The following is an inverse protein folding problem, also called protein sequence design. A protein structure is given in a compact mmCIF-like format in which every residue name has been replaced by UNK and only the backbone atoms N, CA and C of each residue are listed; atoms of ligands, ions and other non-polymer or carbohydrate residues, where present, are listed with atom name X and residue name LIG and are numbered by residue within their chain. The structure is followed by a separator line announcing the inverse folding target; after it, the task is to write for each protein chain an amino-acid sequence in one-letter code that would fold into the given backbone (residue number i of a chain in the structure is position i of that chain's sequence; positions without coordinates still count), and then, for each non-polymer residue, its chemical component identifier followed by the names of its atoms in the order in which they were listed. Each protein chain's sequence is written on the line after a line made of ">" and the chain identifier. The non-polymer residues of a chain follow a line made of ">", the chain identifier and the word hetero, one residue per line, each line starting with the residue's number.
data_IF_129365290510
#
_entry.id   IF_129365290510
#
_cell.length_a   1.000
_cell.length_b   1.000
_cell.length_c   1.000
_cell.angle_alpha   90.00
_cell.angle_beta   90.00
_cell.angle_gamma   90.00
#
_symmetry.space_group_name_H-M   'P 1'
#
loop_
_entity.id
_entity.type
_entity.pdbx_description
1 polymer ?
#
# COMPACT_ATOMS: atom_id res chain seq x y z
N UNK A 1 16.89 -17.69 11.44
CA UNK A 1 17.08 -17.21 10.40
C UNK A 1 18.08 -17.66 9.18
N UNK A 2 17.32 -17.77 7.85
CA UNK A 2 18.27 -18.79 6.83
C UNK A 2 19.01 -17.49 6.10
N UNK A 3 18.81 -16.66 5.58
CA UNK A 3 19.19 -15.70 5.10
C UNK A 3 20.70 -14.85 5.74
N UNK A 4 20.70 -15.19 7.21
CA UNK A 4 21.67 -14.51 8.15
C UNK A 4 22.60 -15.82 8.36
N UNK A 5 22.31 -16.94 8.04
CA UNK A 5 22.84 -18.07 7.67
C UNK A 5 23.89 -18.22 6.14
N UNK A 6 23.11 -18.16 4.96
CA UNK A 6 23.23 -17.72 3.74
C UNK A 6 24.54 -16.87 3.59
N UNK A 7 24.37 -15.69 4.86
CA UNK A 7 25.21 -15.05 4.33
C UNK A 7 26.13 -15.28 5.19
N UNK A 8 26.45 -15.55 6.21
CA UNK A 8 27.88 -16.30 6.58
C UNK A 8 28.47 -17.23 6.04
N UNK A 9 27.40 -18.07 5.24
CA UNK A 9 28.06 -19.42 4.32
C UNK A 9 28.54 -18.80 2.96
N UNK A 10 28.00 -17.79 2.69
CA UNK A 10 28.78 -17.55 1.59
C UNK A 10 29.74 -16.69 1.64
N UNK A 11 30.64 -15.77 2.61
CA UNK A 11 31.60 -15.32 2.79
C UNK A 11 32.19 -16.15 3.36
N UNK A 12 32.01 -17.66 4.10
CA UNK A 12 32.83 -18.56 4.46
C UNK A 12 33.30 -19.24 3.29
N UNK A 13 32.47 -19.54 2.15
CA UNK A 13 32.94 -20.17 0.97
C UNK A 13 33.64 -19.37 -0.05
N UNK A 14 33.79 -17.93 0.08
CA UNK A 14 35.01 -17.30 -0.61
C UNK A 14 36.26 -17.34 0.00
N UNK A 15 36.29 -17.47 1.58
CA UNK A 15 37.38 -17.24 2.45
C UNK A 15 37.89 -18.67 2.00
N UNK A 16 37.39 -20.11 2.06
CA UNK A 16 37.62 -21.35 1.65
C UNK A 16 37.78 -21.48 -0.28
N UNK A 17 37.68 -20.79 -0.74
CA UNK A 17 38.17 -21.03 -1.83
C UNK A 17 39.48 -20.26 -2.38
N UNK A 18 39.21 -19.28 -1.67
CA UNK A 18 41.02 -18.55 -1.39
C UNK A 18 42.22 -19.55 -0.53
N UNK A 19 41.49 -20.01 0.30
CA UNK A 19 42.86 -20.97 1.30
C UNK A 19 43.03 -22.30 -0.54
N UNK A 20 41.96 -22.97 -0.63
CA UNK A 20 41.72 -24.26 -1.45
C UNK A 20 43.33 -23.04 -3.32
N UNK A 21 42.37 -22.25 -3.71
CA UNK A 21 43.65 -21.66 -4.03
C UNK A 21 45.01 -21.31 -4.10
N UNK A 22 45.41 -21.91 -2.88
CA UNK A 22 46.40 -21.08 -2.29
C UNK A 22 46.93 -19.44 -2.98
N UNK A 23 46.01 -18.99 -3.39
CA UNK A 23 45.78 -17.17 -3.42
C UNK A 23 46.67 -16.53 -2.43
N UNK A 24 47.84 -15.72 -3.26
CA UNK A 24 48.59 -15.36 -2.36
C UNK A 24 48.03 -13.99 -2.12
N UNK A 25 47.51 -13.07 -0.56
CA UNK A 25 47.09 -11.89 0.35
C UNK A 25 47.63 -11.19 -0.37
N UNK A 26 47.54 -9.90 -1.29
CA UNK A 26 48.12 -9.57 -1.83
C UNK A 26 48.24 -8.24 -0.63
N UNK A 27 47.87 -7.68 0.18
CA UNK A 27 48.63 -7.18 1.87
C UNK A 27 49.64 -7.56 2.37
N UNK A 28 49.97 -8.65 2.66
CA UNK A 28 50.74 -9.66 3.37
C UNK A 28 51.94 -10.39 2.95
N UNK A 29 51.50 -10.85 1.17
CA UNK A 29 52.64 -11.55 0.49
C UNK A 29 52.72 -12.67 0.95
N UNK A 30 51.59 -13.67 1.81
CA UNK A 30 51.48 -14.54 2.59
C UNK A 30 50.28 -15.65 2.00
N UNK A 31 50.52 -16.96 2.08
CA UNK A 31 49.44 -17.48 1.59
C UNK A 31 47.73 -16.65 2.39
N UNK A 32 46.61 -17.06 1.41
CA UNK A 32 45.59 -16.35 2.07
C UNK A 32 44.47 -16.93 3.51
N UNK A 33 44.87 -16.30 4.46
CA UNK A 33 44.12 -16.84 5.86
C UNK A 33 42.46 -16.50 5.69
N UNK A 34 41.52 -16.97 6.20
CA UNK A 34 40.37 -16.85 6.28
C UNK A 34 40.54 -15.51 7.57
N UNK A 35 39.46 -14.59 7.46
CA UNK A 35 39.16 -13.19 7.57
C UNK A 35 38.70 -13.59 9.06
N UNK A 36 38.21 -15.12 9.64
CA UNK A 36 38.02 -15.37 10.91
C UNK A 36 38.54 -16.91 10.91
N UNK A 37 39.95 -16.62 11.83
CA UNK A 37 40.90 -17.69 12.34
C UNK A 37 41.28 -17.72 13.59
N UNK A 38 41.44 -18.74 14.35
CA UNK A 38 41.83 -19.09 16.25
C UNK A 38 40.81 -20.07 16.40
N UNK A 39 41.39 -19.93 17.44
CA UNK A 39 40.69 -21.01 18.51
C UNK A 39 39.66 -20.06 19.14
N UNK A 40 38.32 -21.34 18.59
CA UNK A 40 37.05 -20.27 18.77
C UNK A 40 36.35 -19.58 17.81
N UNK A 41 37.06 -18.83 17.50
CA UNK A 41 37.04 -17.93 16.41
C UNK A 41 35.79 -17.11 15.74
N UNK A 42 35.41 -18.48 15.35
CA UNK A 42 34.04 -18.56 14.78
C UNK A 42 32.97 -18.50 16.25
N UNK A 43 32.83 -18.98 16.30
CA UNK A 43 31.86 -18.88 17.96
C UNK A 43 32.02 -17.27 18.43
N UNK A 44 33.31 -16.88 18.36
CA UNK A 44 33.86 -15.34 18.98
C UNK A 44 33.17 -14.02 18.13
N UNK A 45 33.74 -14.24 16.97
CA UNK A 45 33.64 -13.26 16.07
C UNK A 45 32.69 -13.58 14.89
N UNK A 46 31.35 -14.45 15.09
CA UNK A 46 30.55 -14.57 14.23
C UNK A 46 28.88 -15.05 14.65
N UNK A 47 29.41 -15.96 15.54
CA UNK A 47 28.01 -16.55 16.46
C UNK A 47 27.55 -15.62 17.43
N UNK A 48 28.93 -15.33 18.86
CA UNK A 48 28.54 -14.23 19.92
C UNK A 48 27.84 -13.20 19.51
N UNK A 49 28.55 -12.50 18.39
CA UNK A 49 28.54 -10.99 18.06
C UNK A 49 26.93 -11.02 17.37
N UNK A 50 26.12 -11.81 16.87
CA UNK A 50 24.35 -11.88 16.35
C UNK A 50 23.84 -12.53 17.20
N UNK A 51 24.24 -13.50 18.24
CA UNK A 51 23.67 -13.31 19.39
C UNK A 51 23.39 -12.59 20.61
N UNK A 52 24.33 -11.47 20.62
CA UNK A 52 24.28 -10.90 21.70
C UNK A 52 23.08 -9.91 21.14
N UNK A 53 22.81 -9.24 20.09
CA UNK A 53 22.42 -8.38 19.49
C UNK A 53 20.62 -9.46 19.87
N UNK A 54 20.83 -10.22 19.18
CA UNK A 54 19.35 -11.36 19.26
C UNK A 54 18.94 -10.78 20.94
N UNK A 55 19.40 -11.20 21.73
CA UNK A 55 19.50 -11.28 23.25
C UNK A 55 19.09 -10.23 23.71
N UNK A 56 19.55 -8.77 23.23
CA UNK A 56 19.39 -7.65 23.33
C UNK A 56 18.13 -6.91 22.81
N UNK A 57 17.76 -7.37 22.08
CA UNK A 57 16.61 -7.23 21.03
C UNK A 57 15.63 -8.21 21.87
N UNK A 58 15.35 -9.23 22.05
CA UNK A 58 14.87 -9.98 23.33
C UNK A 58 14.24 -9.61 24.15
N UNK A 59 15.57 -9.00 25.52
CA UNK A 59 15.56 -8.61 26.58
C UNK A 59 14.58 -7.13 26.30
N UNK A 60 14.94 -6.05 25.59
CA UNK A 60 14.35 -5.08 25.25
C UNK A 60 13.08 -5.02 24.78
N UNK A 61 12.54 -6.33 24.14
CA UNK A 61 11.03 -6.48 23.80
C UNK A 61 10.28 -6.92 25.48
N UNK A 62 10.73 -7.27 25.89
CA UNK A 62 9.98 -6.95 27.57
C UNK A 62 8.46 -7.99 27.39
N UNK A 63 9.25 -9.22 27.48
CA UNK A 63 8.13 -10.29 27.04
C UNK A 63 7.41 -9.84 25.49
N UNK A 64 7.56 -9.14 25.34
CA UNK A 64 6.72 -9.13 23.78
C UNK A 64 5.13 -7.47 24.38
N UNK A 65 5.41 -7.49 25.54
CA UNK A 65 4.80 -6.08 26.30
C UNK A 65 5.40 -4.94 25.64
N UNK A 66 6.14 -4.26 25.01
CA UNK A 66 6.63 -2.99 24.17
C UNK A 66 5.82 -3.24 23.25
N UNK A 67 5.30 -1.68 22.93
CA UNK A 67 4.96 -1.83 21.37
C UNK A 67 5.83 -2.54 20.11
N UNK A 68 5.04 -2.73 19.43
CA UNK A 68 5.87 -3.81 18.57
C UNK A 68 6.63 -2.94 17.37
N UNK A 69 6.87 -1.83 17.44
CA UNK A 69 7.57 -0.47 16.72
C UNK A 69 9.27 -0.28 17.40
N UNK A 70 9.19 -0.66 18.54
CA UNK A 70 10.13 -0.57 19.56
C UNK A 70 11.42 -1.60 19.48
N UNK A 71 10.86 -2.90 18.89
CA UNK A 71 12.22 -3.79 18.92
C UNK A 71 11.77 -4.78 17.48
N UNK A 72 13.15 -5.20 17.59
CA UNK A 72 13.01 -6.27 15.95
C UNK A 72 12.26 -7.68 16.56
N UNK A 73 11.67 -8.16 15.41
CA UNK A 73 10.97 -9.79 15.34
C UNK A 73 11.87 -10.19 14.59
N UNK A 74 12.17 -11.57 14.59
CA UNK A 74 12.84 -12.43 13.62
C UNK A 74 13.07 -12.24 12.25
N UNK A 75 11.74 -11.76 11.58
CA UNK A 75 11.24 -10.97 9.99
C UNK A 75 12.01 -10.03 9.91
N UNK A 76 12.29 -9.00 11.02
CA UNK A 76 12.89 -7.60 10.52
C UNK A 76 14.24 -7.91 10.46
N UNK A 77 14.43 -8.96 11.07
CA UNK A 77 16.33 -9.43 11.27
C UNK A 77 16.71 -10.26 10.34
N UNK A 78 15.79 -11.08 9.56
CA UNK A 78 16.22 -11.41 8.12
C UNK A 78 15.89 -10.65 6.93
N UNK A 79 14.96 -9.44 6.80
CA UNK A 79 14.43 -8.88 5.96
C UNK A 79 16.06 -7.88 5.87
N UNK A 80 16.36 -7.47 6.67
CA UNK A 80 18.12 -7.23 6.63
C UNK A 80 19.04 -7.69 5.75
N UNK A 81 19.24 -9.26 5.93
CA UNK A 81 19.90 -9.84 5.32
C UNK A 81 19.19 -10.39 3.87
N UNK A 82 18.11 -10.24 3.65
CA UNK A 82 17.43 -10.12 2.57
C UNK A 82 18.18 -9.31 1.44
N UNK A 83 18.48 -7.95 1.85
CA UNK A 83 19.17 -6.60 1.26
C UNK A 83 20.27 -7.21 0.76
N UNK A 84 20.32 -6.90 -0.83
CA UNK A 84 21.36 -6.74 -1.28
C UNK A 84 22.62 -5.76 -0.56
N UNK A 85 22.05 -5.15 -0.28
CA UNK A 85 22.63 -3.75 0.58
C UNK A 85 23.71 -3.90 1.97
N UNK A 86 23.08 -5.36 2.41
CA UNK A 86 23.91 -6.27 3.34
C UNK A 86 25.45 -6.60 3.22
N UNK A 87 25.59 -6.84 2.35
CA UNK A 87 26.91 -6.95 1.70
C UNK A 87 27.80 -5.73 2.24
N UNK A 88 27.09 -4.60 1.53
CA UNK A 88 27.97 -3.10 1.77
C UNK A 88 28.20 -2.86 3.05
N UNK A 89 27.19 -3.18 3.39
CA UNK A 89 26.80 -2.07 5.36
C UNK A 89 27.17 -2.93 6.14
N UNK A 90 27.21 -4.54 6.07
CA UNK A 90 27.72 -5.36 7.20
C UNK A 90 28.93 -5.72 6.82
N UNK A 91 29.44 -5.94 5.45
CA UNK A 91 30.65 -6.40 5.47
C UNK A 91 31.41 -7.52 6.46
N UNK A 92 32.32 -8.26 5.55
CA UNK A 92 33.17 -9.29 5.84
C UNK A 92 34.58 -8.79 6.76
N UNK A 93 35.06 -9.33 7.52
CA UNK A 93 34.77 -9.84 9.06
C UNK A 93 33.60 -8.96 9.40
N UNK A 94 32.86 -9.59 10.35
CA UNK A 94 31.80 -9.00 11.59
C UNK A 94 32.84 -7.59 12.14
N UNK A 95 32.01 -6.54 12.06
CA UNK A 95 32.17 -5.55 12.94
C UNK A 95 31.47 -5.10 14.29
N UNK A 96 31.62 -4.90 15.22
CA UNK A 96 30.66 -4.28 16.36
C UNK A 96 30.13 -2.70 15.99
N UNK A 97 31.11 -1.98 15.12
CA UNK A 97 30.71 -0.91 14.82
C UNK A 97 29.58 -0.48 13.59
N UNK A 98 29.15 -1.51 13.49
CA UNK A 98 28.07 -1.26 12.26
C UNK A 98 26.61 -1.12 13.04
N UNK A 99 25.69 -0.62 12.53
CA UNK A 99 24.76 -0.28 12.34
C UNK A 99 23.42 -1.72 13.05
N UNK A 100 23.94 -2.40 12.45
CA UNK A 100 22.79 -3.74 12.78
C UNK A 100 23.60 -4.27 14.33
N UNK A 101 24.95 -4.29 14.18
CA UNK A 101 25.00 -4.59 16.19
C UNK A 101 24.72 -3.24 17.25
N UNK A 102 24.45 -2.28 16.78
CA UNK A 102 24.25 -1.13 17.97
C UNK A 102 22.91 -2.14 18.59
N UNK A 103 22.90 -1.65 19.82
CA UNK A 103 21.75 -2.53 20.74
C UNK A 103 20.56 -1.68 20.88
N UNK A 104 19.51 -2.27 21.09
CA UNK A 104 18.45 -1.49 21.49
C UNK A 104 18.34 -0.69 22.18
N UNK A 105 17.71 0.97 21.90
CA UNK A 105 17.86 2.21 22.80
C UNK A 105 18.71 2.91 22.41
N UNK A 106 19.99 2.53 21.57
CA UNK A 106 21.27 3.25 21.40
C UNK A 106 20.81 4.17 20.18
N UNK A 107 21.63 5.48 19.70
CA UNK A 107 21.15 6.23 18.82
C UNK A 107 21.90 5.83 17.41
N UNK A 108 21.19 5.76 16.43
CA UNK A 108 21.83 5.24 15.06
C UNK A 108 21.62 3.87 14.60
N UNK A 109 20.88 2.68 15.86
CA UNK A 109 20.54 1.78 15.17
C UNK A 109 19.57 1.55 14.31
N UNK A 110 19.61 0.72 13.60
CA UNK A 110 18.85 0.11 12.16
C UNK A 110 17.79 -0.82 12.88
N UNK A 111 16.52 0.51 13.54
CA UNK A 111 15.43 -0.21 13.76
C UNK A 111 14.50 -1.17 13.04
N UNK A 112 13.30 -1.61 13.20
CA UNK A 112 12.26 -2.42 12.59
C UNK A 112 12.22 -1.69 11.01
N UNK A 113 12.84 -2.76 10.15
CA UNK A 113 13.21 -2.71 8.84
C UNK A 113 11.34 -3.50 8.31
N UNK A 114 10.45 -2.93 7.96
CA UNK A 114 8.96 -3.42 7.50
C UNK A 114 8.31 -2.26 7.93
N UNK A 115 7.14 -2.94 7.60
CA UNK A 115 6.15 -2.32 7.43
C UNK A 115 5.58 -2.22 9.15
N UNK A 116 5.98 -1.15 9.79
CA UNK A 116 5.50 -0.92 10.76
C UNK A 116 3.68 -0.76 10.30
N UNK A 117 3.15 -2.12 10.81
CA UNK A 117 1.21 -1.70 10.75
C UNK A 117 1.14 -0.76 11.44
N UNK A 118 1.03 0.55 11.66
CA UNK A 118 0.85 1.45 12.28
C UNK A 118 -0.87 1.06 11.14
N UNK A 119 -1.45 0.25 11.50
CA UNK A 119 -2.85 -0.29 11.37
C UNK A 119 -4.12 0.39 12.06
N UNK A 120 -4.16 1.61 11.47
CA UNK A 120 -4.80 2.77 10.89
C UNK A 120 -5.63 2.55 10.98
N UNK A 121 -7.00 2.78 11.64
CA UNK A 121 -8.28 2.62 11.05
C UNK A 121 -8.16 2.83 9.68
N UNK A 122 -7.96 4.03 9.17
CA UNK A 122 -7.35 4.11 7.96
C UNK A 122 -7.54 3.90 6.63
N UNK A 123 -6.11 2.29 7.16
CA UNK A 123 -5.89 1.61 6.57
C UNK A 123 -6.95 0.44 5.78
N UNK A 124 -7.60 0.43 7.18
CA UNK A 124 -9.35 -0.37 6.31
C UNK A 124 -9.88 0.04 5.80
N UNK A 125 -10.25 1.29 6.35
CA UNK A 125 -11.07 1.99 5.15
C UNK A 125 -10.64 2.14 3.50
N UNK A 126 -9.31 2.41 3.54
CA UNK A 126 -8.28 2.22 2.60
C UNK A 126 -8.67 1.22 1.76
N UNK A 127 -8.35 0.00 2.20
CA UNK A 127 -8.02 -1.75 1.54
C UNK A 127 -9.48 -1.73 1.29
N UNK A 128 -10.87 -1.38 1.70
CA UNK A 128 -11.99 -2.01 1.46
C UNK A 128 -12.91 -0.66 0.88
N UNK A 129 -12.07 0.06 0.14
CA UNK A 129 -13.16 1.31 -0.16
C UNK A 129 -14.42 0.55 -0.94
N UNK A 130 -14.35 0.26 -1.67
CA UNK A 130 -15.61 0.16 -2.66
C UNK A 130 -16.69 -0.94 -1.55
N UNK A 131 -16.25 -1.76 -0.51
CA UNK A 131 -17.51 -2.20 0.43
C UNK A 131 -18.19 -0.67 1.48
N UNK A 132 -17.05 -0.14 1.61
CA UNK A 132 -17.61 1.08 2.64
C UNK A 132 -18.34 1.68 1.49
N UNK A 133 -18.03 2.43 0.44
CA UNK A 133 -18.91 2.97 -0.39
C UNK A 133 -20.16 2.58 -0.59
N UNK A 134 -20.27 1.13 -0.85
CA UNK A 134 -21.31 0.17 -1.31
C UNK A 134 -22.44 0.45 0.02
N UNK A 135 -21.75 0.26 1.22
CA UNK A 135 -22.38 0.40 2.35
C UNK A 135 -23.29 1.71 2.69
N UNK A 136 -22.51 3.15 2.73
CA UNK A 136 -22.85 4.11 2.92
C UNK A 136 -23.73 4.59 1.70
N UNK A 137 -23.86 4.49 0.72
CA UNK A 137 -24.74 4.54 -0.42
C UNK A 137 -26.00 3.97 -0.83
N UNK A 138 -25.89 2.06 0.10
CA UNK A 138 -27.29 1.93 -0.11
C UNK A 138 -28.09 2.11 1.34
N UNK A 139 -26.79 2.22 2.27
CA UNK A 139 -27.58 3.05 3.70
C UNK A 139 -28.22 4.40 3.38
N UNK A 140 -27.86 5.02 2.96
CA UNK A 140 -28.07 6.41 2.43
C UNK A 140 -29.75 6.65 1.18
N UNK A 141 -29.41 5.78 0.88
CA UNK A 141 -30.64 5.48 -0.05
C UNK A 141 -31.90 4.75 0.69
N UNK A 142 -31.77 3.70 1.40
CA UNK A 142 -32.60 2.47 2.15
C UNK A 142 -33.41 3.80 2.77
N UNK A 143 -32.54 4.94 3.74
CA UNK A 143 -32.83 5.53 4.75
C UNK A 143 -34.13 6.74 3.58
N UNK A 144 -33.77 6.85 2.40
CA UNK A 144 -34.75 8.41 1.56
C UNK A 144 -35.53 7.56 1.48
N UNK A 145 -35.61 6.19 1.28
CA UNK A 145 -37.11 5.12 0.55
C UNK A 145 -37.81 4.92 1.73
N UNK A 146 -37.35 4.47 2.74
CA UNK A 146 -37.86 4.07 4.13
C UNK A 146 -38.44 4.98 4.74
N UNK A 147 -38.37 6.92 4.64
CA UNK A 147 -39.14 8.16 5.31
C UNK A 147 -40.37 8.29 5.09
N UNK A 148 -40.56 7.67 3.40
CA UNK A 148 -41.72 7.85 2.98
C UNK A 148 -43.31 7.00 3.88
N UNK A 149 -42.63 6.21 4.65
CA UNK A 149 -43.12 5.03 5.47
C UNK A 149 -44.05 3.62 4.23
N UNK A 150 -44.23 4.16 2.85
CA UNK A 150 -44.67 3.05 1.93
C UNK A 150 -43.35 2.00 1.51
N UNK A 151 -44.41 0.92 0.76
CA UNK A 151 -43.52 -0.13 1.02
C UNK A 151 -42.18 0.38 -0.82
N UNK A 152 -41.24 -0.16 -0.35
CA UNK A 152 -40.11 0.73 -1.31
C UNK A 152 -40.66 0.81 -2.90
N UNK A 153 -40.73 -0.10 -3.47
CA UNK A 153 -41.42 -0.51 -4.90
C UNK A 153 -42.35 0.96 -5.30
N UNK A 154 -43.19 1.24 -4.53
CA UNK A 154 -44.12 2.66 -4.58
C UNK A 154 -43.90 3.92 -3.92
N UNK A 155 -42.78 3.92 -2.78
CA UNK A 155 -42.13 5.04 -2.80
C UNK A 155 -41.49 5.36 -4.18
N UNK A 156 -40.67 4.91 -4.48
CA UNK A 156 -39.82 4.89 -5.23
C UNK A 156 -40.66 5.36 -6.96
N UNK A 157 -42.15 5.52 -6.83
CA UNK A 157 -43.05 5.67 -7.81
C UNK A 157 -42.83 7.40 -7.85
N UNK A 158 -42.66 7.74 -6.89
CA UNK A 158 -42.77 9.75 -6.31
C UNK A 158 -42.00 10.10 -6.86
N UNK A 159 -41.93 11.04 -8.00
CA UNK A 159 -40.91 11.80 -8.39
C UNK A 159 -39.99 12.64 -7.48
N UNK A 160 -40.51 12.90 -6.83
CA UNK A 160 -39.87 13.91 -5.15
C UNK A 160 -38.84 12.66 -4.55
N UNK A 161 -39.41 11.60 -4.28
CA UNK A 161 -38.41 10.38 -4.01
C UNK A 161 -38.07 10.16 -4.47
N UNK A 162 -37.93 9.73 -6.14
CA UNK A 162 -36.56 9.34 -7.16
C UNK A 162 -35.33 10.75 -7.20
N UNK A 163 -35.54 12.22 -7.20
CA UNK A 163 -34.69 12.79 -7.22
C UNK A 163 -33.94 13.14 -5.60
N UNK A 164 -34.78 12.55 -4.54
CA UNK A 164 -33.98 12.80 -3.28
C UNK A 164 -33.32 11.62 -3.43
N UNK A 165 -33.48 10.58 -3.91
CA UNK A 165 -32.38 9.08 -4.06
C UNK A 165 -31.26 9.59 -4.50
N UNK A 166 -31.57 10.20 -5.53
CA UNK A 166 -30.19 11.16 -6.72
C UNK A 166 -29.38 11.58 -5.55
N UNK A 167 -29.35 12.34 -4.66
CA UNK A 167 -28.44 12.80 -3.82
C UNK A 167 -27.47 11.28 -3.78
N UNK A 168 -27.42 10.46 -3.87
CA UNK A 168 -26.07 9.21 -3.31
C UNK A 168 -25.23 9.56 -4.35
N UNK A 169 -25.25 10.35 -5.22
CA UNK A 169 -24.16 10.75 -6.33
C UNK A 169 -23.66 11.54 -5.83
N UNK A 170 -23.77 12.44 -5.01
CA UNK A 170 -23.09 13.69 -4.25
C UNK A 170 -22.37 13.03 -3.00
N UNK A 171 -22.78 12.09 -2.77
CA UNK A 171 -22.01 11.72 -0.87
C UNK A 171 -21.01 10.59 -2.01
N UNK A 172 -21.43 9.85 -3.28
CA UNK A 172 -20.09 9.20 -3.40
C UNK A 172 -19.42 10.23 -4.32
N UNK A 173 -19.82 11.13 -4.73
CA UNK A 173 -18.10 11.80 -5.27
C UNK A 173 -17.66 12.72 -4.27
N UNK A 174 -18.18 12.90 -2.90
CA UNK A 174 -17.57 13.12 -1.76
C UNK A 174 -16.53 12.10 -1.21
N UNK A 175 -17.33 11.10 -1.23
CA UNK A 175 -16.74 10.00 -0.62
C UNK A 175 -15.26 9.83 -1.90
N UNK A 176 -15.16 9.95 -3.05
CA UNK A 176 -14.02 9.95 -3.94
C UNK A 176 -13.17 11.15 -3.31
N UNK A 177 -13.63 12.20 -2.74
CA UNK A 177 -12.60 12.99 -2.16
C UNK A 177 -11.88 12.75 -1.07
N UNK A 178 -12.62 11.92 0.06
CA UNK A 178 -12.40 11.28 0.97
C UNK A 178 -11.49 9.87 0.56
N UNK A 179 -11.67 9.22 -0.14
CA UNK A 179 -10.72 8.24 -0.91
C UNK A 179 -9.55 8.86 -1.71
N UNK A 180 -9.50 9.99 -2.28
CA UNK A 180 -8.11 10.67 -2.79
C UNK A 180 -7.25 11.16 -1.75
N UNK A 181 -7.58 11.82 -0.44
CA UNK A 181 -6.79 12.40 0.58
C UNK A 181 -6.29 10.96 1.25
N UNK A 182 -7.13 9.91 1.45
CA UNK A 182 -6.25 8.66 1.95
C UNK A 182 -5.46 8.15 1.32
N UNK A 183 -5.77 8.13 -0.17
CA UNK A 183 -4.74 7.84 -1.31
C UNK A 183 -3.16 8.80 -1.32
N UNK A 184 -3.40 9.94 -1.07
CA UNK A 184 -2.70 11.23 -1.06
C UNK A 184 -1.42 11.02 0.32
N UNK A 185 -2.40 10.53 1.13
CA UNK A 185 -1.62 10.89 2.73
C UNK A 185 -0.80 9.72 2.92
N UNK A 186 -1.20 8.42 2.76
CA UNK A 186 -0.92 7.15 2.71
C UNK A 186 0.68 6.76 1.79
N UNK A 187 0.46 7.87 0.47
CA UNK A 187 1.75 7.13 -0.08
C UNK A 187 2.67 8.72 -0.70
N UNK A 188 2.30 9.45 0.25
CA UNK A 188 3.19 10.60 -0.03
C UNK A 188 4.61 10.17 0.81
N UNK A 189 4.51 9.47 1.76
CA UNK A 189 6.03 9.09 1.93
C UNK A 189 6.54 7.83 0.51
N UNK A 190 6.05 7.63 -0.27
CA UNK A 190 6.79 7.04 -1.84
C UNK A 190 6.74 7.96 -2.63
N UNK A 191 6.32 9.50 -2.88
CA UNK A 191 6.94 10.24 -3.43
C UNK A 191 8.19 10.73 -3.17
N UNK A 192 9.26 10.20 -3.45
CA UNK A 192 10.45 10.49 -3.85
C UNK A 192 10.46 11.48 -5.11
N UNK A 193 11.38 12.40 -5.05
CA UNK A 193 12.09 13.16 -6.27
C UNK A 193 11.59 12.22 -7.53
N UNK A 194 12.08 11.13 -7.57
CA UNK A 194 11.95 10.18 -8.56
C UNK A 194 10.35 10.16 -9.61
N UNK A 195 9.72 10.28 -8.34
CA UNK A 195 8.34 10.22 -9.00
C UNK A 195 6.80 11.03 -9.43
N UNK A 196 7.41 11.96 -9.58
CA UNK A 196 6.90 13.45 -9.84
C UNK A 196 5.34 13.09 -10.57
N UNK A 197 5.09 12.33 -11.39
CA UNK A 197 3.67 11.58 -11.99
C UNK A 197 3.05 11.08 -11.23
N UNK A 198 3.60 10.38 -10.19
CA UNK A 198 2.71 9.60 -8.75
C UNK A 198 2.00 10.19 -7.96
N UNK A 199 3.11 11.72 -7.60
CA UNK A 199 2.23 13.04 -7.01
C UNK A 199 1.49 13.80 -8.08
N UNK A 200 1.45 14.29 -8.98
CA UNK A 200 0.45 14.81 -10.33
C UNK A 200 -0.54 14.11 -10.19
N UNK A 201 -0.60 12.81 -10.03
CA UNK A 201 -1.92 11.87 -10.22
C UNK A 201 -2.63 12.02 -9.19
N UNK A 202 -1.79 11.94 -7.97
CA UNK A 202 -2.30 12.08 -6.51
C UNK A 202 -3.76 13.54 -6.74
N UNK A 203 -2.91 14.84 -6.99
CA UNK A 203 -3.76 15.61 -7.49
C UNK A 203 -5.22 16.17 -8.10
N UNK A 204 -4.23 15.48 -9.24
CA UNK A 204 -5.72 15.48 -10.12
C UNK A 204 -6.33 14.69 -9.82
N UNK A 205 -6.19 13.78 -8.91
CA UNK A 205 -7.25 12.81 -8.39
C UNK A 205 -8.50 13.59 -7.39
N UNK A 206 -7.65 14.30 -6.74
CA UNK A 206 -8.51 15.70 -6.05
C UNK A 206 -9.32 16.54 -6.14
N UNK A 207 -8.95 16.96 -7.20
CA UNK A 207 -8.77 18.23 -8.43
C UNK A 207 -10.71 17.42 -8.90
N UNK A 208 -10.20 16.15 -9.48
CA UNK A 208 -11.23 15.73 -10.59
C UNK A 208 -12.64 15.19 -9.22
N UNK A 209 -12.52 15.05 -8.48
CA UNK A 209 -12.93 14.08 -7.01
C UNK A 209 -14.29 15.47 -7.16
N UNK A 210 -13.12 16.67 -5.97
CA UNK A 210 -14.09 17.67 -6.07
C UNK A 210 -14.81 18.78 -6.96
N UNK A 211 -14.42 18.56 -8.52
CA UNK A 211 -15.33 18.95 -9.49
C UNK A 211 -16.07 18.13 -9.37
N UNK A 212 -16.27 17.12 -9.64
CA UNK A 212 -17.73 16.35 -9.78
C UNK A 212 -18.88 16.56 -8.71
N UNK A 213 -17.85 16.61 -7.49
CA UNK A 213 -18.80 16.88 -5.74
C UNK A 213 -19.57 18.05 -6.34
N UNK A 214 -18.89 18.93 -6.87
CA UNK A 214 -19.52 20.90 -6.90
C UNK A 214 -20.61 20.88 -7.82
N UNK A 215 -20.23 19.94 -8.61
CA UNK A 215 -20.99 19.66 -10.23
C UNK A 215 -22.55 19.09 -9.94
N UNK A 216 -22.10 17.91 -8.89
CA UNK A 216 -23.58 17.02 -8.57
C UNK A 216 -24.36 18.43 -7.68
N UNK A 217 -23.62 18.50 -6.85
CA UNK A 217 -24.03 19.71 -5.73
C UNK A 217 -25.09 21.20 -6.59
N UNK A 218 -24.74 21.50 -7.38
CA UNK A 218 -25.37 22.67 -8.34
C UNK A 218 -26.09 22.06 -8.98
N UNK A 219 -26.03 20.90 -9.71
CA UNK A 219 -27.05 20.68 -10.42
C UNK A 219 -28.18 20.00 -9.72
N UNK A 220 -27.94 19.62 -8.10
CA UNK A 220 -29.07 19.02 -7.71
C UNK A 220 -29.43 20.04 -6.89
N UNK A 221 -29.37 21.29 -6.67
CA UNK A 221 -29.56 22.28 -5.82
C UNK A 221 -29.96 23.13 -7.32
N UNK A 222 -29.89 23.14 -8.43
CA UNK A 222 -30.46 23.80 -10.00
C UNK A 222 -32.27 23.20 -10.13
N UNK A 223 -32.27 21.73 -9.64
CA UNK A 223 -33.04 20.86 -9.83
C UNK A 223 -34.14 21.02 -8.42
N UNK A 224 -33.76 21.45 -7.62
CA UNK A 224 -34.89 21.63 -6.27
C UNK A 224 -35.40 23.60 -6.49
N UNK A 225 -34.40 23.76 -6.87
CA UNK A 225 -34.58 25.48 -6.93
C UNK A 225 -35.85 25.78 -8.22
N UNK A 226 -35.54 24.70 -9.51
CA UNK A 226 -36.71 25.17 -10.25
C UNK A 226 -37.93 24.21 -10.14
N UNK A 227 -38.10 23.14 -9.13
CA UNK A 227 -39.47 22.31 -8.76
C UNK A 227 -39.84 23.23 -8.07
N UNK A 228 -39.34 24.16 -6.87
CA UNK A 228 -40.29 24.87 -6.05
C UNK A 228 -40.78 25.96 -6.54
N UNK A 229 -40.17 26.67 -7.49
CA UNK A 229 -40.88 27.81 -8.11
C UNK A 229 -41.85 27.41 -9.49
N UNK A 230 -41.76 26.68 -9.97
CA UNK A 230 -42.88 26.15 -10.72
C UNK A 230 -43.47 25.22 -9.81
N UNK A 231 -43.91 25.10 -8.48
CA UNK A 231 -44.53 23.86 -7.62
C UNK A 231 -45.03 22.71 -7.86
N UNK A 232 -44.65 22.45 -9.23
CA UNK A 232 -44.56 21.03 -9.50
C UNK A 232 -43.34 20.81 -10.51
N UNK A 233 -43.07 19.46 -11.21
CA UNK A 233 -42.20 19.14 -11.98
C UNK A 233 -42.39 19.57 -13.24
N UNK A 234 -42.38 20.56 -14.20
CA UNK A 234 -42.10 21.01 -15.14
C UNK A 234 -41.28 20.54 -16.15
N UNK A 235 -41.50 20.94 -17.56
CA UNK A 235 -40.65 20.68 -18.27
C UNK A 235 -39.49 21.32 -18.65
N UNK A 236 -39.36 22.25 -18.01
CA UNK A 236 -37.54 23.39 -17.56
C UNK A 236 -37.60 22.03 -16.28
N UNK A 237 -37.85 21.76 -15.29
CA UNK A 237 -37.58 20.50 -14.30
C UNK A 237 -36.68 19.82 -14.75
N UNK A 238 -37.78 18.93 -15.14
CA UNK A 238 -37.73 17.60 -16.40
C UNK A 238 -36.15 17.84 -16.63
N UNK A 239 -35.96 18.91 -17.87
CA UNK A 239 -35.29 18.83 -18.07
C UNK A 239 -33.77 19.19 -17.55
N UNK A 240 -33.70 19.88 -16.19
CA UNK A 240 -32.54 19.93 -15.59
C UNK A 240 -32.47 18.42 -14.74
N UNK A 241 -33.22 17.79 -14.42
CA UNK A 241 -33.20 15.71 -13.87
C UNK A 241 -32.66 15.30 -14.99
N UNK A 242 -32.81 15.83 -16.39
CA UNK A 242 -32.09 15.06 -17.69
C UNK A 242 -30.42 15.51 -17.39
N UNK A 243 -30.10 16.84 -17.97
CA UNK A 243 -28.96 17.20 -16.96
C UNK A 243 -27.96 16.43 -15.86
N UNK A 244 -28.77 16.57 -15.17
CA UNK A 244 -27.93 16.12 -13.87
C UNK A 244 -28.23 14.09 -14.53
N UNK A 245 -28.85 13.53 -14.93
CA UNK A 245 -28.58 11.83 -15.41
C UNK A 245 -27.85 12.08 -16.37
N UNK A 246 -27.50 12.65 -17.29
CA UNK A 246 -26.30 12.71 -17.95
C UNK A 246 -24.80 12.92 -16.94
N UNK A 247 -24.71 13.79 -16.47
CA UNK A 247 -23.82 13.91 -15.65
C UNK A 247 -23.38 12.63 -14.96
N UNK A 248 -24.52 12.31 -14.08
CA UNK A 248 -24.29 10.67 -13.44
C UNK A 248 -23.84 9.70 -14.87
N UNK A 249 -24.37 9.55 -15.68
CA UNK A 249 -24.13 8.76 -16.49
C UNK A 249 -22.56 8.78 -16.91
N UNK A 250 -21.97 9.83 -17.38
CA UNK A 250 -20.18 10.65 -17.56
C UNK A 250 -19.84 10.09 -16.06
N UNK A 251 -19.92 9.88 -15.08
CA UNK A 251 -19.18 10.11 -13.69
C UNK A 251 -19.38 8.20 -13.60
N UNK A 252 -20.16 7.83 -14.01
CA UNK A 252 -20.18 6.05 -14.11
C UNK A 252 -19.50 4.89 -14.86
N UNK A 253 -18.62 6.27 -16.02
CA UNK A 253 -18.33 5.29 -17.26
C UNK A 253 -17.00 5.23 -16.78
N UNK A 254 -16.44 5.17 -15.87
CA UNK A 254 -14.97 4.87 -15.29
C UNK A 254 -15.00 3.96 -15.05
N UNK A 255 -16.15 3.26 -14.10
CA UNK A 255 -16.47 2.58 -12.91
C UNK A 255 -17.05 0.90 -13.62
N UNK A 256 -18.03 1.09 -14.90
CA UNK A 256 -18.51 0.38 -15.41
C UNK A 256 -16.97 -0.32 -16.58
N UNK A 257 -16.86 0.74 -17.05
CA UNK A 257 -15.36 0.15 -17.75
C UNK A 257 -14.13 -0.82 -16.78
N UNK A 258 -14.42 -0.10 -15.68
CA UNK A 258 -13.07 -0.69 -14.64
C UNK A 258 -13.80 -2.31 -14.32
N UNK A 259 -15.31 -2.24 -14.58
CA UNK A 259 -15.69 -3.65 -14.17
C UNK A 259 -15.63 -4.56 -15.15
N UNK A 260 -15.97 -4.35 -16.62
CA UNK A 260 -16.04 -4.47 -18.08
C UNK A 260 -14.00 -5.04 -17.83
N UNK A 261 -13.44 -4.87 -18.05
CA UNK A 261 -11.69 -4.73 -18.10
C UNK A 261 -11.45 -5.67 -16.90
N UNK A 262 -12.30 -5.63 -15.61
CA UNK A 262 -12.26 -6.95 -14.29
C UNK A 262 -12.76 -8.06 -15.19
N UNK A 263 -13.66 -8.67 -15.51
CA UNK A 263 -14.66 -9.23 -16.24
C UNK A 263 -13.91 -10.03 -17.15
N UNK A 264 -13.33 -9.32 -18.23
CA UNK A 264 -12.44 -9.82 -19.54
C UNK A 264 -11.62 -10.39 -19.07
N UNK A 265 -10.76 -9.62 -18.00
CA UNK A 265 -9.72 -10.75 -17.16
C UNK A 265 -9.81 -12.12 -16.65
N UNK A 266 -11.04 -11.99 -16.44
CA UNK A 266 -11.29 -13.05 -15.46
C UNK A 266 -11.56 -14.09 -16.29
N UNK A 267 -12.48 -13.79 -17.39
CA UNK A 267 -12.86 -14.36 -18.52
C UNK A 267 -11.92 -15.21 -19.52
N UNK A 268 -10.58 -14.00 -19.89
CA UNK A 268 -9.46 -14.88 -20.78
C UNK A 268 -9.19 -16.48 -19.79
N UNK A 269 -8.80 -17.05 -21.04
CA UNK A 269 -8.21 -18.66 -20.78
C UNK A 269 -6.88 -18.37 -19.82
N UNK A 270 -6.71 -18.90 -19.19
CA UNK A 270 -5.48 -19.38 -17.95
C UNK A 270 -4.36 -19.27 -18.66
N UNK A 271 -4.38 -20.07 -20.29
CA UNK A 271 -3.69 -20.11 -21.70
C UNK A 271 -2.82 -18.68 -21.71
N UNK A 272 -3.99 -17.54 -21.62
CA UNK A 272 -3.52 -16.29 -22.17
C UNK A 272 -2.85 -15.47 -20.86
N UNK A 273 -2.96 -15.98 -19.27
CA UNK A 273 -2.45 -15.42 -17.93
C UNK A 273 -1.21 -15.75 -18.19
N UNK A 274 -0.51 -17.02 -18.54
CA UNK A 274 1.05 -17.39 -18.98
C UNK A 274 1.67 -16.25 -20.06
N UNK A 275 1.16 -15.94 -20.74
CA UNK A 275 1.63 -15.47 -21.87
C UNK A 275 2.16 -13.69 -21.59
N UNK A 276 1.04 -13.42 -21.13
CA UNK A 276 1.85 -12.02 -20.06
C UNK A 276 2.60 -12.22 -18.94
N UNK A 277 3.02 -13.03 -18.67
CA UNK A 277 3.85 -13.50 -17.83
C UNK A 277 5.64 -13.41 -18.53
N UNK A 278 5.40 -14.88 -19.09
CA UNK A 278 6.21 -15.00 -20.24
C UNK A 278 7.25 -14.13 -21.53
N UNK A 279 5.68 -13.24 -21.75
CA UNK A 279 6.88 -12.36 -22.55
C UNK A 279 7.63 -11.14 -21.80
N UNK A 280 7.54 -10.95 -20.22
CA UNK A 280 8.57 -10.36 -19.80
C UNK A 280 9.96 -10.70 -19.17
N UNK A 281 10.01 -12.15 -19.62
CA UNK A 281 11.36 -13.11 -19.13
C UNK A 281 11.80 -13.34 -20.25
N UNK A 282 10.56 -12.95 -21.73
CA UNK A 282 12.38 -13.39 -22.80
C UNK A 282 13.05 -11.75 -22.95
N UNK A 283 12.28 -10.50 -22.59
CA UNK A 283 12.99 -9.42 -22.59
C UNK A 283 14.31 -9.14 -21.80
N UNK A 284 14.15 -9.91 -20.76
CA UNK A 284 15.47 -10.18 -19.45
C UNK A 284 16.86 -11.47 -20.07
N UNK A 285 16.22 -11.79 -21.16
CA UNK A 285 17.54 -12.77 -21.46
C UNK A 285 18.14 -12.39 -22.99
N UNK A 286 18.08 -11.57 -23.45
CA UNK A 286 18.63 -10.71 -24.64
C UNK A 286 19.43 -9.49 -24.08
#
# INVERSE_FOLDING_TARGET
>A
MPECLCYIFHYMALDLNHVIDQSIDIETGRPSVPAVHGVDAFLDKVVKPIYDVLEAEVKFSRNGTKPHSAWRNYDDVNEYFWSRRVFRRLQWPLSPARSFFIKPGNPGRIGKTGFVEQRSFWNVYRSFDRVWVMLILFFQAAMIVAWDGHTPWFSLRYRDIQIRVLSVFITWAALRIVQAVLDAGTQYSLVRTDTIFLAVRMVLKVLVAVGWTITFIVLYVRMWNQRWHDRRWSFSANSRVLNYLEAAAVFLIPQVLALVLFIRILLLPTAARGLSCGARLLENSA
#
